data_IF_947361714653
#
_entry.id   IF_947361714653
#
_cell.length_a   1.000
_cell.length_b   1.000
_cell.length_c   1.000
_cell.angle_alpha   90.00
_cell.angle_beta   90.00
_cell.angle_gamma   90.00
#
_symmetry.space_group_name_H-M   'P 1'
#
loop_
_entity.id
_entity.type
_entity.pdbx_description
1 polymer ?
#
# COMPACT_ATOMS: atom_id res chain seq x y z
N UNK A 1 28.10 6.90 -12.24
CA UNK A 1 27.46 7.96 -12.09
C UNK A 1 26.15 7.86 -12.91
N UNK A 2 25.07 7.47 -12.73
CA UNK A 2 23.63 7.13 -13.11
C UNK A 2 22.47 7.90 -12.14
N UNK A 3 23.17 9.32 -12.25
CA UNK A 3 21.63 10.33 -11.83
C UNK A 3 19.97 9.54 -12.34
N UNK A 4 19.36 8.65 -11.74
CA UNK A 4 18.12 8.89 -11.91
C UNK A 4 17.34 9.56 -11.01
N UNK A 5 16.45 10.31 -10.86
CA UNK A 5 16.11 11.79 -9.81
C UNK A 5 14.70 10.85 -9.60
N UNK A 6 14.98 11.22 -8.09
CA UNK A 6 13.54 10.07 -7.82
C UNK A 6 12.19 10.57 -7.77
N UNK A 7 11.69 9.92 -9.56
CA UNK A 7 10.25 10.20 -10.08
C UNK A 7 9.84 9.26 -10.26
N UNK A 8 10.23 7.90 -10.20
CA UNK A 8 9.62 6.71 -10.47
C UNK A 8 9.51 5.77 -9.45
N UNK A 9 8.04 6.01 -8.98
CA UNK A 9 7.04 5.25 -8.18
C UNK A 9 6.74 4.22 -9.12
N UNK A 10 7.62 3.12 -9.50
CA UNK A 10 7.31 2.27 -9.72
C UNK A 10 5.91 1.31 -9.18
N UNK A 11 4.94 1.60 -9.99
CA UNK A 11 3.63 1.39 -9.39
C UNK A 11 3.59 -0.28 -10.18
N UNK A 12 2.84 -1.09 -9.66
CA UNK A 12 2.97 -2.66 -9.92
C UNK A 12 1.05 -2.62 -10.08
N UNK A 13 1.82 -2.10 -11.85
CA UNK A 13 0.33 -2.17 -12.77
C UNK A 13 0.47 -3.61 -12.96
N UNK A 14 -1.05 -4.39 -12.85
CA UNK A 14 -0.62 -5.72 -13.38
C UNK A 14 -0.71 -5.60 -14.80
N UNK A 15 0.44 -5.86 -15.45
CA UNK A 15 0.63 -6.15 -17.20
C UNK A 15 0.46 -7.54 -16.99
N UNK A 16 -0.80 -8.11 -17.42
CA UNK A 16 -1.52 -9.06 -17.90
C UNK A 16 -0.20 -9.23 -19.34
N UNK A 17 0.57 -10.08 -19.82
CA UNK A 17 1.18 -10.45 -21.04
C UNK A 17 0.04 -10.91 -21.51
N UNK A 18 -0.40 -9.97 -22.61
CA UNK A 18 -1.22 -10.23 -23.57
C UNK A 18 -0.57 -9.33 -24.99
N UNK A 19 -0.15 -9.46 -26.09
CA UNK A 19 0.25 -8.43 -26.69
C UNK A 19 -1.21 -7.19 -27.29
N UNK A 20 -0.51 -6.49 -26.37
CA UNK A 20 -1.36 -5.18 -26.63
C UNK A 20 -1.11 -4.89 -28.03
N UNK A 21 -2.40 -4.97 -29.13
CA UNK A 21 -2.98 -3.33 -29.86
C UNK A 21 -3.66 -2.71 -28.52
N UNK A 22 -2.70 -1.59 -29.34
CA UNK A 22 -2.95 -0.47 -28.32
C UNK A 22 -4.66 -0.21 -28.24
N UNK A 23 -5.00 -0.16 -27.26
CA UNK A 23 -6.18 -0.23 -26.51
C UNK A 23 -6.74 0.98 -26.71
N UNK A 24 -7.77 1.41 -27.46
CA UNK A 24 -8.83 2.53 -27.39
C UNK A 24 -8.93 3.32 -26.19
N UNK A 25 -7.81 4.51 -25.88
CA UNK A 25 -8.20 4.70 -24.72
C UNK A 25 -9.54 5.59 -24.85
N UNK A 26 -10.62 5.62 -25.36
CA UNK A 26 -11.85 5.65 -24.77
C UNK A 26 -12.74 4.75 -24.19
N UNK A 27 -12.39 2.92 -24.92
CA UNK A 27 -12.69 2.13 -24.73
C UNK A 27 -12.11 1.64 -22.98
N UNK A 28 -10.69 1.98 -22.97
CA UNK A 28 -9.79 1.40 -21.96
C UNK A 28 -10.48 2.37 -20.34
N UNK A 29 -10.90 3.96 -20.77
CA UNK A 29 -12.04 4.79 -19.89
C UNK A 29 -12.95 4.03 -19.73
N UNK A 30 -13.71 3.23 -20.47
CA UNK A 30 -15.09 2.89 -19.88
C UNK A 30 -14.97 1.37 -19.62
N UNK A 31 -13.35 0.57 -19.17
CA UNK A 31 -13.85 -1.23 -19.09
C UNK A 31 -12.81 -0.53 -18.03
N UNK A 32 -12.41 0.33 -17.16
CA UNK A 32 -11.49 0.30 -16.13
C UNK A 32 -11.52 1.47 -15.34
N UNK A 33 -11.57 1.50 -13.91
CA UNK A 33 -10.84 2.80 -13.15
C UNK A 33 -9.55 3.31 -13.28
N UNK A 34 -8.84 4.41 -13.36
CA UNK A 34 -7.70 4.40 -12.83
C UNK A 34 -7.20 4.16 -11.87
N UNK A 35 -6.73 3.51 -11.32
CA UNK A 35 -5.99 3.18 -10.09
C UNK A 35 -4.96 4.36 -9.57
N UNK A 36 -5.34 5.21 -8.10
CA UNK A 36 -5.22 6.10 -7.69
C UNK A 36 -4.39 6.10 -6.70
N UNK A 37 -3.12 7.05 -6.18
CA UNK A 37 -2.41 7.16 -5.55
C UNK A 37 -2.45 8.14 -4.51
N UNK A 38 -1.76 8.45 -2.86
CA UNK A 38 -1.30 9.07 -2.59
C UNK A 38 -0.08 8.99 -2.02
N UNK A 39 0.88 9.97 -2.73
CA UNK A 39 2.29 9.46 -1.93
C UNK A 39 2.40 10.56 -1.16
N UNK A 40 2.83 10.05 0.53
CA UNK A 40 2.64 10.54 1.74
C UNK A 40 4.36 10.73 1.83
N UNK A 41 4.42 12.43 1.64
CA UNK A 41 5.77 12.82 1.76
C UNK A 41 6.62 13.50 3.08
N UNK A 42 7.43 13.81 3.32
CA UNK A 42 8.31 14.22 4.08
C UNK A 42 8.64 13.05 5.45
N UNK A 43 8.78 11.72 5.25
CA UNK A 43 9.47 10.68 6.03
C UNK A 43 10.68 11.11 6.23
N UNK A 44 11.56 10.50 6.81
CA UNK A 44 12.59 10.25 7.15
C UNK A 44 13.36 8.83 6.07
N UNK A 45 14.70 9.28 5.74
CA UNK A 45 14.84 8.37 5.03
C UNK A 45 15.52 7.36 5.83
N UNK A 46 15.35 5.45 5.43
CA UNK A 46 15.60 4.68 6.37
C UNK A 46 15.13 4.56 7.59
N UNK A 47 13.68 4.74 7.91
CA UNK A 47 13.24 4.30 8.81
C UNK A 47 12.88 3.13 9.32
N UNK A 48 12.59 2.78 10.54
CA UNK A 48 12.65 1.81 11.41
C UNK A 48 11.46 0.88 11.08
N UNK A 49 9.85 1.45 11.11
CA UNK A 49 8.66 1.23 10.65
C UNK A 49 7.98 2.45 10.68
N UNK A 50 6.90 2.31 9.46
CA UNK A 50 5.79 2.87 8.77
C UNK A 50 4.17 2.31 9.69
N UNK A 51 3.85 3.44 10.10
CA UNK A 51 2.39 3.51 10.38
C UNK A 51 0.85 4.02 9.59
N UNK A 52 0.60 3.65 9.62
CA UNK A 52 -0.94 4.19 8.71
C UNK A 52 -1.98 3.59 9.47
N UNK A 53 -3.48 4.57 9.42
CA UNK A 53 -4.77 4.51 9.42
C UNK A 53 -5.46 4.71 8.44
N UNK A 54 -6.22 3.57 7.58
CA UNK A 54 -7.36 3.43 6.53
C UNK A 54 -8.93 3.17 6.65
N UNK A 55 -9.12 3.68 6.24
CA UNK A 55 -11.15 3.95 6.50
C UNK A 55 -12.05 3.75 5.10
N UNK A 56 -11.98 2.49 4.97
CA UNK A 56 -12.96 2.88 3.41
C UNK A 56 -14.41 3.44 3.58
N UNK A 57 -14.53 4.30 3.22
CA UNK A 57 -15.24 4.91 2.56
C UNK A 57 -16.60 4.22 1.60
N UNK A 58 -16.47 3.48 0.77
CA UNK A 58 -17.04 2.43 -0.44
C UNK A 58 -16.20 2.10 -0.89
N UNK A 59 -16.84 0.41 -0.74
CA UNK A 59 -16.46 -0.84 -1.56
C UNK A 59 -17.05 -1.64 -2.46
N UNK A 60 -16.60 -2.26 -3.42
CA UNK A 60 -16.86 -2.97 -4.18
C UNK A 60 -16.28 -4.31 -4.41
N UNK A 61 -16.63 -5.36 -4.63
CA UNK A 61 -15.80 -6.32 -4.98
C UNK A 61 -15.06 -6.05 -6.14
N UNK A 62 -13.78 -6.54 -5.86
CA UNK A 62 -12.63 -6.50 -6.87
C UNK A 62 -11.72 -4.92 -5.96
N UNK A 63 -12.39 -4.58 -4.91
CA UNK A 63 -11.55 -3.08 -5.03
C UNK A 63 -10.26 -3.73 -3.63
N UNK A 64 -8.81 -2.96 -3.76
CA UNK A 64 -8.13 -3.18 -2.89
C UNK A 64 -7.42 -1.60 -2.51
N UNK A 65 -7.39 -1.39 -1.13
CA UNK A 65 -7.06 -0.29 -0.47
C UNK A 65 -5.76 -0.77 -0.23
N UNK A 66 -4.60 -0.61 -0.64
CA UNK A 66 -3.29 -0.42 0.42
C UNK A 66 -3.07 0.39 0.89
N UNK A 67 -2.77 0.31 1.95
CA UNK A 67 -2.54 1.44 2.73
C UNK A 67 -1.37 1.82 2.84
N UNK A 68 0.11 0.62 2.87
CA UNK A 68 1.76 1.42 2.41
C UNK A 68 1.70 0.84 1.64
N UNK A 69 2.53 1.03 0.11
CA UNK A 69 3.37 0.58 -0.59
C UNK A 69 4.58 1.44 -0.32
N UNK A 70 5.77 0.23 -0.03
CA UNK A 70 6.79 1.32 0.64
C UNK A 70 7.93 0.27 -0.35
N UNK A 71 9.68 0.47 -0.30
CA UNK A 71 10.10 -0.06 -1.31
C UNK A 71 10.63 -1.70 -1.38
N UNK A 72 10.25 -2.08 -0.54
CA UNK A 72 10.43 -4.04 -0.54
C UNK A 72 8.67 -4.51 -0.77
N UNK A 73 7.86 -3.94 -0.35
CA UNK A 73 6.38 -4.72 -0.61
C UNK A 73 5.14 -3.73 -0.39
N UNK A 74 3.94 -4.37 0.14
CA UNK A 74 2.82 -3.34 0.77
C UNK A 74 2.16 -4.03 1.19
N UNK A 75 0.99 -3.47 2.17
CA UNK A 75 0.14 -3.85 3.35
C UNK A 75 -0.70 -2.99 3.16
N UNK A 76 -2.44 -3.93 2.94
CA UNK A 76 -3.40 -3.58 3.04
C UNK A 76 -4.71 -4.07 3.16
N UNK A 77 -5.89 -3.94 2.64
CA UNK A 77 -6.95 -4.46 2.78
C UNK A 77 -7.66 -4.81 1.40
N UNK A 78 -8.59 -5.89 1.39
CA UNK A 78 -9.25 -5.89 -0.38
C UNK A 78 -10.48 -6.37 0.05
N UNK A 79 -11.25 -6.14 -0.63
CA UNK A 79 -12.67 -6.92 -1.04
C UNK A 79 -12.66 -7.77 -2.37
N UNK A 80 -12.50 -8.89 -2.17
CA UNK A 80 -11.91 -9.89 -3.10
C UNK A 80 -13.11 -9.93 -4.10
N UNK A 81 -13.16 -10.37 -5.50
CA UNK A 81 -13.80 -10.52 -6.35
C UNK A 81 -15.22 -11.47 -5.96
N UNK A 82 -15.02 -12.35 -4.88
CA UNK A 82 -15.88 -12.96 -4.28
C UNK A 82 -16.36 -12.83 -3.46
N UNK A 83 -16.45 -11.04 -3.21
CA UNK A 83 -16.80 -10.16 -2.02
C UNK A 83 -15.93 -10.57 -0.48
N UNK A 84 -14.85 -11.64 -0.37
CA UNK A 84 -14.64 -12.01 0.22
C UNK A 84 -13.53 -10.99 0.67
N UNK A 85 -13.49 -10.38 2.19
CA UNK A 85 -12.53 -9.33 2.81
C UNK A 85 -11.63 -9.77 3.32
N UNK A 86 -10.30 -9.57 2.56
CA UNK A 86 -9.11 -9.92 3.41
C UNK A 86 -8.14 -8.53 3.67
N UNK A 87 -7.11 -8.95 4.55
CA UNK A 87 -5.71 -8.02 4.71
C UNK A 87 -4.61 -8.97 3.92
N UNK A 88 -3.86 -8.24 3.76
CA UNK A 88 -2.65 -8.44 2.50
C UNK A 88 -1.68 -8.40 2.94
N UNK A 89 -0.48 -8.37 2.98
CA UNK A 89 0.78 -8.14 2.80
C UNK A 89 1.75 -9.17 2.19
N UNK A 90 2.43 -8.11 1.27
CA UNK A 90 3.16 -8.57 0.33
C UNK A 90 4.83 -8.14 0.17
N UNK A 91 5.87 -8.65 0.18
CA UNK A 91 7.55 -8.45 -0.31
C UNK A 91 7.66 -8.82 -1.17
N UNK A 92 8.37 -8.26 -1.73
CA UNK A 92 8.97 -8.63 -3.64
C UNK A 92 9.98 -9.56 -3.34
N UNK A 93 10.39 -9.76 -4.53
CA UNK A 93 11.82 -10.75 -4.54
C UNK A 93 13.02 -9.67 -4.72
N UNK A 94 14.41 -9.38 -3.85
CA UNK A 94 15.44 -8.60 -4.16
C UNK A 94 15.85 -8.39 -5.58
N UNK A 95 15.55 -9.53 -6.20
CA UNK A 95 16.42 -9.78 -7.87
C UNK A 95 15.29 -9.56 -8.55
N UNK A 96 15.11 -9.15 -9.79
CA UNK A 96 13.73 -9.51 -10.53
C UNK A 96 14.42 -10.81 -11.45
N UNK A 97 13.27 -11.45 -11.17
CA UNK A 97 13.43 -12.70 -12.24
C UNK A 97 12.26 -12.59 -13.73
N UNK A 98 11.54 -11.91 -14.13
CA UNK A 98 10.48 -11.37 -14.65
C UNK A 98 9.31 -11.56 -13.79
N UNK A 99 7.99 -12.11 -14.46
CA UNK A 99 6.67 -12.70 -13.71
C UNK A 99 6.17 -13.99 -12.61
N UNK A 100 7.08 -14.65 -13.24
CA UNK A 100 6.92 -16.46 -12.98
C UNK A 100 7.36 -16.64 -11.49
N UNK A 101 6.72 -16.38 -10.51
CA UNK A 101 7.46 -17.32 -9.22
C UNK A 101 8.52 -18.23 -8.99
N UNK A 102 8.03 -19.09 -9.79
CA UNK A 102 8.48 -20.51 -9.78
C UNK A 102 10.40 -20.43 -10.67
N UNK A 103 10.16 -19.08 -11.50
CA UNK A 103 11.72 -18.98 -11.87
C UNK A 103 12.37 -18.39 -11.02
N UNK A 104 11.95 -17.86 -9.57
CA UNK A 104 13.23 -17.05 -9.23
C UNK A 104 14.11 -18.50 -7.99
N UNK A 105 15.35 -18.16 -8.38
CA UNK A 105 16.18 -18.85 -7.44
C UNK A 105 15.80 -19.12 -6.16
N UNK A 106 15.71 -20.06 -5.42
CA UNK A 106 15.69 -20.11 -3.84
C UNK A 106 16.26 -19.20 -3.35
N UNK A 107 17.49 -19.24 -2.90
CA UNK A 107 18.73 -18.51 -2.58
C UNK A 107 18.19 -17.20 -2.59
N UNK A 108 17.65 -16.45 -3.69
CA UNK A 108 17.27 -15.42 -4.08
C UNK A 108 16.23 -15.06 -3.75
N UNK A 109 15.06 -15.75 -3.41
CA UNK A 109 13.66 -15.34 -2.85
C UNK A 109 13.78 -14.81 -1.56
N UNK A 110 12.97 -13.79 -1.10
CA UNK A 110 12.82 -13.35 0.31
C UNK A 110 12.24 -14.67 0.90
N UNK A 111 12.37 -14.91 1.80
CA UNK A 111 12.04 -16.15 2.89
C UNK A 111 11.08 -16.04 4.16
N UNK A 112 10.02 -15.92 4.18
CA UNK A 112 9.23 -16.43 5.10
C UNK A 112 9.93 -17.07 6.57
N UNK A 113 10.02 -15.73 7.90
CA UNK A 113 10.36 -16.35 8.69
C UNK A 113 9.50 -16.87 10.25
N UNK A 114 8.45 -15.94 9.87
CA UNK A 114 7.12 -15.93 10.67
C UNK A 114 5.98 -15.95 10.26
N UNK A 115 4.41 -17.00 10.36
CA UNK A 115 3.90 -17.03 9.97
C UNK A 115 2.83 -16.45 11.15
N UNK A 116 2.21 -15.47 10.77
CA UNK A 116 0.61 -14.97 12.21
C UNK A 116 -0.19 -16.12 12.28
N UNK A 117 -0.53 -16.31 13.50
CA UNK A 117 -1.04 -17.47 13.82
C UNK A 117 -2.58 -17.94 12.44
N UNK A 118 -3.54 -16.80 12.37
CA UNK A 118 -4.81 -16.45 11.20
C UNK A 118 -4.28 -16.48 9.68
N UNK A 119 -3.02 -16.52 9.03
CA UNK A 119 -2.44 -15.96 8.69
C UNK A 119 -2.02 -17.07 7.48
N UNK A 120 -2.35 -16.99 6.57
CA UNK A 120 -2.05 -17.66 4.94
C UNK A 120 -1.15 -17.42 4.06
N UNK A 121 0.20 -17.71 3.65
CA UNK A 121 1.15 -17.39 2.93
C UNK A 121 1.43 -18.03 1.19
N UNK A 122 1.44 -17.52 0.50
CA UNK A 122 2.04 -18.28 -0.64
C UNK A 122 3.28 -17.15 -1.64
N UNK A 123 3.29 -17.61 -2.72
CA UNK A 123 4.41 -16.28 -3.98
C UNK A 123 2.97 -15.77 -4.40
N UNK A 124 3.66 -14.60 -5.55
CA UNK A 124 3.29 -13.74 -5.82
C UNK A 124 3.66 -13.43 -7.46
N UNK A 125 3.36 -13.10 -8.42
CA UNK A 125 3.88 -13.15 -9.95
C UNK A 125 2.68 -12.21 -10.46
N UNK A 126 3.48 -11.67 -11.63
CA UNK A 126 2.23 -10.70 -12.80
C UNK A 126 2.67 -9.31 -12.12
N UNK A 127 3.69 -9.04 -11.55
CA UNK A 127 3.94 -7.96 -11.16
C UNK A 127 5.52 -7.47 -10.48
N UNK A 128 6.32 -8.12 -11.11
CA UNK A 128 7.33 -9.00 -10.36
C UNK A 128 7.25 -10.20 -9.96
N UNK A 129 7.99 -10.63 -8.87
CA UNK A 129 7.87 -11.42 -7.78
C UNK A 129 8.34 -11.45 -6.48
N UNK A 130 7.56 -12.68 -5.54
CA UNK A 130 7.78 -12.69 -4.09
C UNK A 130 6.84 -13.30 -3.42
N UNK A 131 7.03 -12.78 -1.98
CA UNK A 131 6.06 -13.41 -0.79
C UNK A 131 4.79 -12.45 -0.43
N UNK A 132 3.78 -13.76 0.26
CA UNK A 132 2.76 -12.73 0.26
C UNK A 132 1.86 -13.66 1.23
N UNK A 133 0.84 -12.67 2.27
CA UNK A 133 0.80 -12.92 3.24
C UNK A 133 -1.06 -12.55 3.13
N UNK A 134 -2.09 -13.56 3.62
CA UNK A 134 -3.54 -12.82 3.59
C UNK A 134 -3.93 -13.32 5.49
N UNK A 135 -4.91 -12.41 5.82
CA UNK A 135 -5.68 -12.63 7.10
C UNK A 135 -6.63 -12.73 6.48
N UNK A 136 -7.84 -13.77 6.68
CA UNK A 136 -9.22 -13.52 6.36
C UNK A 136 -10.05 -12.80 7.85
N UNK A 137 -10.21 -11.61 7.29
CA UNK A 137 -10.56 -10.08 8.00
C UNK A 137 -12.16 -9.21 7.60
N UNK A 138 -13.48 -10.14 7.81
CA UNK A 138 -14.15 -9.64 7.63
C UNK A 138 -14.77 -7.74 7.85
N UNK A 139 -13.58 -6.98 7.36
CA UNK A 139 -14.01 -5.49 7.78
C UNK A 139 -15.26 -4.67 7.76
N UNK A 140 -15.46 -3.85 8.08
CA UNK A 140 -16.63 -3.14 7.92
C UNK A 140 -16.13 -1.42 6.73
N UNK A 141 -17.10 -1.01 5.54
CA UNK A 141 -16.99 0.07 5.79
C UNK A 141 -17.15 1.08 6.94
N UNK A 142 -16.44 2.09 6.92
CA UNK A 142 -15.87 3.02 8.28
C UNK A 142 -15.11 2.98 9.51
N UNK A 143 -14.91 1.26 9.49
CA UNK A 143 -13.86 0.43 10.10
C UNK A 143 -12.59 1.13 10.20
N UNK A 144 -12.17 1.73 10.97
CA UNK A 144 -10.40 2.40 11.51
C UNK A 144 -9.64 1.21 11.23
N UNK A 145 -9.02 1.02 10.06
CA UNK A 145 -7.76 -0.35 9.24
C UNK A 145 -6.82 0.18 9.81
N UNK A 146 -5.88 -0.47 10.85
CA UNK A 146 -4.38 0.11 11.32
C UNK A 146 -3.73 -0.95 10.67
N UNK A 147 -2.38 -0.23 10.19
CA UNK A 147 -1.37 -1.09 9.50
C UNK A 147 -0.27 -0.55 10.30
N UNK A 148 0.86 -1.83 10.43
CA UNK A 148 2.10 -1.11 11.22
C UNK A 148 3.42 -1.94 10.17
N UNK A 149 4.42 -1.73 9.42
CA UNK A 149 5.41 -2.54 9.08
C UNK A 149 6.70 -2.26 10.10
N UNK A 150 7.58 -3.22 10.38
CA UNK A 150 8.92 -3.02 11.01
C UNK A 150 9.64 -3.39 10.26
N UNK A 151 10.59 -2.79 9.79
CA UNK A 151 12.13 -3.34 9.16
C UNK A 151 13.32 -3.76 10.45
N UNK A 152 13.73 -4.88 10.02
CA UNK A 152 14.79 -5.33 11.29
C UNK A 152 16.23 -5.20 10.59
N UNK A 153 17.38 -4.42 10.99
CA UNK A 153 18.39 -4.37 10.12
C UNK A 153 19.51 -5.69 10.55
N UNK A 154 19.69 -6.37 9.03
CA UNK A 154 20.58 -7.91 9.94
C UNK A 154 21.83 -7.92 8.97
N UNK A 155 22.68 -6.97 8.63
CA UNK A 155 24.15 -6.67 7.90
C UNK A 155 23.23 -6.75 6.28
N UNK A 156 23.69 -7.93 5.82
CA UNK A 156 23.61 -7.87 4.06
C UNK A 156 22.22 -8.41 3.84
N UNK A 157 21.48 -8.78 5.45
CA UNK A 157 19.73 -8.93 4.93
C UNK A 157 19.14 -7.56 5.79
N UNK A 158 17.67 -7.58 5.76
CA UNK A 158 16.43 -7.51 6.84
C UNK A 158 15.55 -8.10 7.25
N UNK A 159 14.53 -8.37 8.05
CA UNK A 159 14.06 -8.51 8.25
C UNK A 159 12.68 -7.61 8.08
N UNK A 160 11.31 -8.10 7.77
CA UNK A 160 10.36 -7.25 7.31
C UNK A 160 8.74 -7.36 7.94
N UNK A 161 8.49 -7.01 8.75
CA UNK A 161 7.02 -7.64 9.57
C UNK A 161 6.33 -6.98 9.22
N UNK A 162 5.31 -7.11 9.07
CA UNK A 162 3.60 -6.97 8.83
C UNK A 162 2.56 -7.09 9.75
N UNK A 163 1.87 -5.87 10.09
CA UNK A 163 1.15 -6.28 11.78
C UNK A 163 -0.16 -5.18 11.04
N UNK A 164 -1.62 -6.12 11.69
CA UNK A 164 -2.56 -5.52 11.54
C UNK A 164 -3.12 -5.38 13.03
N UNK A 165 -3.77 -4.18 13.20
CA UNK A 165 -4.49 -3.80 14.32
C UNK A 165 -6.08 -4.59 14.72
N UNK A 166 -6.48 -5.62 14.82
CA UNK A 166 -7.51 -6.27 14.78
C UNK A 166 -8.12 -5.39 16.39
N UNK A 167 -9.57 -5.16 15.21
CA UNK A 167 -10.26 -4.21 15.89
C UNK A 167 -11.09 -5.12 17.01
N UNK A 168 -11.48 -6.55 16.89
CA UNK A 168 -12.33 -7.14 17.43
C UNK A 168 -11.46 -8.08 18.94
N UNK A 169 -10.37 -8.34 19.42
CA UNK A 169 -9.56 -8.64 20.09
C UNK A 169 -8.80 -7.19 20.56
N UNK A 170 -8.87 -6.41 19.97
CA UNK A 170 -8.21 -4.73 20.73
C UNK A 170 -6.65 -5.32 20.96
N UNK A 171 -6.13 -6.20 19.89
CA UNK A 171 -4.67 -6.53 19.80
C UNK A 171 -3.73 -5.85 18.30
N UNK A 172 -2.86 -5.83 18.58
CA UNK A 172 -1.65 -5.87 16.99
C UNK A 172 -1.79 -7.36 16.84
N UNK A 173 -1.73 -8.09 15.81
CA UNK A 173 -1.73 -9.33 15.29
C UNK A 173 -0.61 -9.42 14.46
N UNK A 174 0.25 -10.39 14.37
CA UNK A 174 1.11 -10.33 13.18
C UNK A 174 0.17 -10.49 11.74
N UNK A 175 0.96 -10.74 10.52
CA UNK A 175 0.44 -10.84 9.39
C UNK A 175 1.47 -11.92 9.36
N UNK A 176 2.79 -11.48 8.96
CA UNK A 176 3.57 -12.50 8.26
C UNK A 176 5.09 -11.78 8.78
N UNK A 177 6.14 -12.21 8.82
CA UNK A 177 7.79 -11.36 8.73
C UNK A 177 8.74 -12.52 7.81
N UNK A 178 9.01 -11.52 6.93
CA UNK A 178 9.69 -12.29 6.11
C UNK A 178 11.43 -11.83 5.81
N UNK A 179 12.44 -12.06 5.78
CA UNK A 179 13.81 -12.01 5.50
C UNK A 179 14.12 -12.11 3.86
N UNK A 180 14.78 -11.13 3.62
CA UNK A 180 15.01 -10.25 2.14
C UNK A 180 16.48 -9.83 2.44
N UNK A 181 16.89 -9.37 1.10
CA UNK A 181 18.38 -8.54 1.12
C UNK A 181 17.55 -6.94 1.21
N UNK A 182 18.80 -7.11 2.40
CA UNK A 182 18.89 -5.37 3.07
C UNK A 182 19.72 -4.36 1.38
N UNK A 183 18.89 -3.21 1.60
CA UNK A 183 19.53 -2.21 0.06
C UNK A 183 19.51 -0.81 0.90
N UNK A 184 20.34 0.53 0.28
CA UNK A 184 20.19 1.33 1.19
C UNK A 184 19.25 1.97 1.28
N UNK A 185 18.30 1.79 0.74
CA UNK A 185 16.65 2.43 0.52
C UNK A 185 15.68 0.76 1.78
N UNK A 186 15.44 2.02 2.70
CA UNK A 186 14.84 1.22 3.48
C UNK A 186 13.36 2.09 4.05
N UNK A 187 12.52 2.08 3.74
CA UNK A 187 10.89 2.10 4.51
C UNK A 187 11.05 3.88 4.02
N UNK A 188 11.53 4.06 2.73
CA UNK A 188 11.64 5.58 2.29
C UNK A 188 11.21 6.35 1.88
N UNK A 189 9.91 5.72 1.55
CA UNK A 189 8.55 6.55 1.45
C UNK A 189 7.28 5.74 2.10
N UNK A 190 5.86 6.17 1.82
CA UNK A 190 4.51 5.28 1.90
C UNK A 190 3.45 5.59 0.59
N UNK A 191 3.12 5.15 -0.22
CA UNK A 191 2.15 5.41 -0.53
C UNK A 191 1.37 4.60 -0.75
N UNK A 192 -0.07 5.60 -0.01
CA UNK A 192 -1.23 4.46 -0.35
C UNK A 192 -2.48 4.73 -1.42
N UNK A 193 -3.09 3.82 -1.68
CA UNK A 193 -3.82 3.51 -3.08
C UNK A 193 -5.39 2.55 -2.89
N UNK A 194 -5.90 3.20 -3.84
CA UNK A 194 -7.39 2.69 -4.31
C UNK A 194 -7.13 2.37 -5.93
N UNK A 195 -7.46 1.11 -5.89
CA UNK A 195 -7.21 -0.18 -7.00
C UNK A 195 -8.58 -0.81 -7.10
N UNK A 196 -8.82 -0.89 -8.49
CA UNK A 196 -9.89 -1.59 -8.92
C UNK A 196 -9.28 -2.69 -9.93
N UNK A 197 -8.83 -4.19 -9.22
CA UNK A 197 -8.76 -5.02 -10.41
C UNK A 197 -9.20 -6.20 -10.52
N UNK A 198 -10.48 -5.89 -10.70
CA UNK A 198 -12.06 -6.31 -11.95
C UNK A 198 -11.59 -5.82 -13.14
N UNK A 199 -11.07 -4.76 -13.33
CA UNK A 199 -11.04 -4.17 -14.57
C UNK A 199 -11.56 -4.23 -15.77
N UNK A 200 -13.00 -3.85 -15.34
CA UNK A 200 -14.23 -4.33 -16.26
C UNK A 200 -15.09 -3.20 -16.56
N UNK A 201 -16.02 -3.64 -17.46
CA UNK A 201 -17.38 -2.03 -17.70
C UNK A 201 -17.92 -2.19 -16.47
N UNK A 202 -18.36 -3.03 -15.74
CA UNK A 202 -19.30 -3.02 -14.63
C UNK A 202 -18.49 -2.82 -13.21
N UNK A 203 -17.60 -2.83 -13.03
CA UNK A 203 -16.61 -2.27 -12.25
C UNK A 203 -16.47 -1.02 -12.22
N UNK A 204 -15.94 -0.42 -13.49
CA UNK A 204 -16.29 0.71 -13.69
C UNK A 204 -16.91 1.46 -13.39
N UNK A 205 -17.94 1.37 -13.27
CA UNK A 205 -18.92 2.20 -12.97
C UNK A 205 -19.27 2.45 -11.99
N UNK A 206 -18.98 2.21 -11.02
CA UNK A 206 -19.19 1.99 -9.15
C UNK A 206 -17.90 2.77 -8.56
N UNK A 207 -17.82 3.66 -7.65
CA UNK A 207 -17.23 4.41 -6.94
C UNK A 207 -16.48 3.16 -5.51
N UNK A 208 -15.21 3.60 -5.75
CA UNK A 208 -14.46 3.39 -4.51
C UNK A 208 -13.63 3.83 -4.14
N UNK A 209 -13.52 4.30 -2.62
CA UNK A 209 -12.70 5.35 -2.01
C UNK A 209 -12.68 4.91 -0.41
N UNK A 210 -11.61 5.38 -0.04
CA UNK A 210 -10.86 5.44 1.03
C UNK A 210 -10.23 6.95 1.80
N UNK A 211 -10.55 7.06 3.08
CA UNK A 211 -9.48 7.49 4.09
C UNK A 211 -8.15 7.43 4.32
N UNK A 212 -6.84 7.93 4.14
CA UNK A 212 -5.39 7.43 4.21
C UNK A 212 -4.94 8.32 5.10
N UNK A 213 -4.37 8.25 6.33
CA UNK A 213 -3.68 8.96 7.17
C UNK A 213 -4.44 9.82 7.97
N UNK A 214 -3.33 10.67 8.74
CA UNK A 214 -1.96 10.85 8.28
C UNK A 214 -1.16 10.04 8.42
N UNK A 215 0.12 9.38 7.76
CA UNK A 215 1.17 8.22 7.94
C UNK A 215 2.35 8.84 8.78
N UNK A 216 2.42 7.59 9.55
CA UNK A 216 3.70 7.99 10.16
C UNK A 216 4.52 7.45 10.49
N UNK A 217 6.59 7.54 10.36
CA UNK A 217 7.60 6.61 9.91
C UNK A 217 8.37 6.85 11.48
N UNK A 218 8.43 5.92 12.03
CA UNK A 218 9.67 5.85 12.78
C UNK A 218 11.32 5.74 12.65
N UNK A 219 11.73 6.64 13.26
CA UNK A 219 13.10 6.29 13.18
C UNK A 219 13.69 7.27 14.58
N UNK A 220 14.85 6.80 15.29
CA UNK A 220 15.50 7.12 16.13
C UNK A 220 14.86 7.75 17.05
N UNK A 221 14.17 7.05 17.53
CA UNK A 221 12.90 6.36 19.05
C UNK A 221 11.63 7.54 18.45
N UNK A 222 11.87 8.58 17.58
CA UNK A 222 10.83 9.40 17.35
C UNK A 222 9.49 8.67 15.98
N UNK A 223 8.77 9.37 16.19
CA UNK A 223 7.52 8.88 15.29
C UNK A 223 7.65 10.25 14.39
N UNK A 224 8.09 10.45 12.63
CA UNK A 224 7.55 11.27 12.17
C UNK A 224 6.38 11.56 11.05
N UNK A 225 5.53 12.72 11.12
CA UNK A 225 4.07 12.78 10.26
C UNK A 225 4.87 12.62 8.77
N UNK A 226 3.89 12.51 7.97
CA UNK A 226 4.17 13.05 6.04
C UNK A 226 3.70 14.38 6.37
N UNK A 227 4.54 15.37 6.07
CA UNK A 227 3.95 16.86 5.72
C UNK A 227 3.71 17.12 4.54
N UNK A 228 3.56 16.74 3.62
CA UNK A 228 2.45 17.07 2.61
C UNK A 228 2.49 15.17 1.36
N UNK A 229 0.96 15.63 0.71
CA UNK A 229 1.11 14.96 -0.15
C UNK A 229 0.90 14.71 -1.47
N UNK A 230 1.22 13.88 -2.64
CA UNK A 230 1.10 13.97 -4.02
C UNK A 230 0.14 12.74 -4.52
N UNK A 231 -0.79 13.69 -5.37
CA UNK A 231 -2.03 12.96 -6.19
C UNK A 231 -1.54 12.62 -7.15
N UNK A 232 -1.50 11.28 -7.36
CA UNK A 232 -0.80 10.56 -8.83
C UNK A 232 -1.86 9.35 -9.19
N UNK A 233 -1.73 8.82 -10.52
CA UNK A 233 -3.09 7.59 -10.30
C UNK A 233 -1.76 7.11 -12.38
N UNK A 234 -2.58 5.95 -11.50
CA UNK A 234 -1.77 4.70 -13.38
C UNK A 234 -2.05 5.35 -14.60
N UNK A 235 -1.70 4.89 -15.44
CA UNK A 235 -1.65 5.32 -17.06
C UNK A 235 -3.32 5.03 -17.68
N UNK A 236 -3.91 4.60 -16.93
CA UNK A 236 -5.51 4.52 -17.37
C UNK A 236 -5.84 5.35 -17.52
N UNK A 237 -6.47 5.94 -18.84
CA UNK A 237 -7.03 7.50 -19.66
C UNK A 237 -8.66 8.00 -18.35
N UNK A 238 -8.97 6.52 -17.97
CA UNK A 238 -10.19 7.27 -16.87
C UNK A 238 -10.11 8.67 -16.15
N UNK A 239 -10.86 9.83 -15.94
CA UNK A 239 -10.88 10.46 -15.37
C UNK A 239 -11.59 10.56 -13.93
N UNK A 240 -12.50 9.92 -13.21
CA UNK A 240 -13.07 9.88 -12.39
C UNK A 240 -12.42 9.38 -11.37
N UNK A 241 -11.89 10.45 -10.98
CA UNK A 241 -10.70 9.93 -9.94
C UNK A 241 -11.01 11.57 -8.85
N UNK A 242 -10.52 11.44 -7.67
CA UNK A 242 -10.49 12.87 -7.05
C UNK A 242 -9.19 12.62 -5.59
N UNK A 243 -8.93 12.89 -5.19
CA UNK A 243 -8.16 13.67 -3.90
C UNK A 243 -8.79 14.21 -3.11
N UNK A 244 -8.69 14.33 -2.04
CA UNK A 244 -8.88 15.45 -1.09
C UNK A 244 -8.80 15.65 0.37
N UNK A 245 -7.82 16.63 0.90
CA UNK A 245 -7.45 16.72 2.34
C UNK A 245 -7.90 17.11 3.02
N UNK A 246 -8.48 16.29 4.31
CA UNK A 246 -9.56 16.49 5.37
C UNK A 246 -8.60 17.43 6.31
N UNK A 247 -9.63 18.15 7.57
CA UNK A 247 -9.09 18.97 7.80
C UNK A 247 -8.02 18.10 9.45
N UNK A 248 -8.42 16.97 9.79
CA UNK A 248 -7.51 16.40 10.85
C UNK A 248 -5.96 15.47 9.75
N UNK A 249 -6.09 15.48 8.34
CA UNK A 249 -4.91 15.68 7.97
C UNK A 249 -4.94 14.57 6.36
N UNK A 250 -5.72 13.40 7.16
CA UNK A 250 -6.08 12.44 6.28
C UNK A 250 -6.81 12.77 4.92
N UNK A 251 -6.54 11.81 3.80
CA UNK A 251 -6.76 12.32 2.46
C UNK A 251 -7.64 10.97 2.00
N UNK A 252 -8.91 11.55 1.32
CA UNK A 252 -9.71 10.92 0.90
C UNK A 252 -9.12 10.87 -0.37
N UNK A 253 -9.22 9.69 -0.88
CA UNK A 253 -9.31 9.26 -2.65
C UNK A 253 -9.95 8.35 -2.84
N UNK A 254 -10.64 8.89 -4.23
CA UNK A 254 -11.81 7.96 -4.54
C UNK A 254 -11.55 7.76 -6.07
N UNK A 255 -11.68 6.60 -6.94
CA UNK A 255 -11.48 6.12 -8.04
C UNK A 255 -13.03 6.13 -8.93
N UNK A 256 -13.45 5.66 -10.11
CA UNK A 256 -15.16 5.29 -10.28
C UNK A 256 -16.35 5.57 -10.14
N UNK A 257 -17.12 4.93 -11.28
CA UNK A 257 -18.61 5.64 -11.13
C UNK A 257 -18.40 6.78 -11.37
N UNK A 258 -19.12 7.62 -11.18
CA UNK A 258 -19.32 9.12 -11.36
C UNK A 258 -18.68 10.00 -10.44
N UNK A 259 -17.15 9.84 -9.99
CA UNK A 259 -16.61 10.70 -9.35
C UNK A 259 -16.24 11.31 -9.99
N UNK A 260 -16.15 12.77 -9.59
CA UNK A 260 -15.82 14.02 -10.11
C UNK A 260 -14.20 15.02 -9.46
N UNK A 261 -13.30 14.82 -10.00
CA UNK A 261 -12.36 15.67 -9.81
C UNK A 261 -12.49 16.66 -8.57
N UNK A 262 -11.44 16.82 -7.86
CA UNK A 262 -11.93 18.38 -6.82
C UNK A 262 -10.41 18.95 -7.51
N UNK A 263 -10.57 20.19 -6.53
CA UNK A 263 -9.38 21.03 -6.99
C UNK A 263 -7.95 20.70 -7.07
N UNK A 264 -7.71 19.60 -6.41
CA UNK A 264 -6.59 18.28 -5.84
C UNK A 264 -6.39 17.84 -7.25
N UNK A 265 -5.55 18.20 -8.25
CA UNK A 265 -5.25 17.49 -9.62
C UNK A 265 -4.24 16.62 -9.83
N UNK A 266 -4.47 15.35 -10.17
CA UNK A 266 -3.06 14.72 -10.50
C UNK A 266 -2.32 15.10 -10.74
N UNK A 267 -1.00 14.52 -10.25
CA UNK A 267 0.52 14.94 -10.33
C UNK A 267 0.72 16.30 -9.39
N UNK A 268 -0.11 16.34 -8.82
CA UNK A 268 0.04 17.73 -7.51
C UNK A 268 0.74 17.52 -6.45
N UNK A 269 1.36 18.27 -5.91
CA UNK A 269 1.55 18.12 -4.18
C UNK A 269 1.11 19.09 -3.62
N UNK A 270 0.67 18.83 -2.37
CA UNK A 270 -0.17 19.66 -1.89
C UNK A 270 0.45 19.44 -0.22
N UNK A 271 1.07 20.04 0.77
CA UNK A 271 0.91 20.08 1.86
C UNK A 271 -0.07 20.04 2.90
N UNK A 272 0.29 18.89 4.16
CA UNK A 272 -1.03 18.85 5.14
C UNK A 272 -1.38 20.48 6.08
N UNK A 273 -2.58 20.65 6.02
CA UNK A 273 -3.07 21.88 7.12
C UNK A 273 -1.59 21.81 8.46
N UNK A 274 -1.48 23.31 8.40
CA UNK A 274 -0.65 23.60 9.24
C UNK A 274 -1.04 23.43 11.02
N UNK A 275 -2.10 23.74 11.13
CA UNK A 275 -2.66 23.32 12.42
C UNK A 275 -3.41 22.29 12.75
N UNK A 276 -3.01 20.86 12.20
CA UNK A 276 -3.49 19.66 12.90
C UNK A 276 -3.19 19.40 13.86
N UNK A 277 -4.59 18.80 14.94
CA UNK A 277 -4.10 17.92 16.04
C UNK A 277 -3.75 16.41 15.48
N UNK A 278 -1.97 15.94 15.17
CA UNK A 278 -2.35 14.84 14.95
C UNK A 278 -2.18 14.19 15.94
N UNK A 279 -2.72 13.01 15.69
CA UNK A 279 -3.07 11.43 16.99
C UNK A 279 -1.79 11.11 16.63
N UNK A 280 -0.65 10.73 17.31
CA UNK A 280 0.61 9.87 17.60
C UNK A 280 -0.19 8.41 17.91
N UNK A 281 0.78 7.43 17.14
CA UNK A 281 0.81 6.10 17.30
C UNK A 281 1.42 5.97 18.92
N UNK A 282 0.21 4.90 19.41
CA UNK A 282 0.49 5.10 20.96
C UNK A 282 1.44 4.31 21.35
N UNK A 283 1.43 4.01 22.76
CA UNK A 283 2.59 3.57 23.61
C UNK A 283 2.57 2.03 23.04
N UNK A 284 1.44 1.18 22.76
CA UNK A 284 1.73 0.00 22.19
C UNK A 284 2.11 -0.36 20.99
N UNK A 285 2.22 0.60 19.95
CA UNK A 285 2.46 0.65 18.56
C UNK A 285 4.02 1.05 19.03
N UNK A 286 4.53 1.66 19.44
CA UNK A 286 5.88 2.06 19.92
C UNK A 286 6.49 0.99 20.40
N UNK A 287 5.99 0.18 21.77
CA UNK A 287 6.84 -0.87 22.33
C UNK A 287 6.50 -2.02 20.80
N UNK A 288 5.77 -2.08 20.47
CA UNK A 288 5.50 -3.29 19.05
C UNK A 288 6.92 -3.24 17.99
N UNK A 289 6.81 -1.95 17.92
CA UNK A 289 7.87 -1.46 17.03
C UNK A 289 9.51 -1.76 17.74
N UNK A 290 9.73 -1.16 18.84
CA UNK A 290 11.40 -1.45 19.83
C UNK A 290 11.30 -3.00 19.67
N UNK A 291 10.50 -3.82 19.51
CA UNK A 291 10.63 -5.35 20.06
C UNK A 291 11.26 -5.86 19.12
N UNK A 292 10.75 -5.19 17.98
CA UNK A 292 11.06 -6.02 16.29
C UNK A 292 12.27 -5.64 15.38
N UNK A 293 12.81 -4.08 16.12
CA UNK A 293 13.82 -3.36 15.37
C UNK A 293 15.09 -3.80 15.69
N UNK A 294 15.19 -4.09 17.77
CA UNK A 294 16.23 -4.39 18.25
C UNK A 294 16.72 -5.70 17.77
#
# INVERSE_FOLDING_TARGET
MRLLSSAAVICAALFSGTILHAQDPELLAKRQCRSVHINQQGHPSQASALYNVVKAKTSVPGTYFCAMNFDDGYIGFQEQSNGKKVIIFSIWDPVAHGDNPNDVPEEERTKLVKLGKDARSGRFGGEGTGGQSFVDYPWAIGENMRFLVCVKKMGKFKEISGYYFNNKSRSWDLISKWKTHSSEKELSFSVGFVEDFMRNFESAKKARGAFFGPSFAYKDGKWHPNTSVTFTGDPTPSTNVMANIQPDGSVLLQTGGTTKMTDFKLFQNRPLPQNIKLVLPDKAVTSLVQENIN
#
